data_IF_164727254123
#
_entry.id   IF_164727254123
#
_cell.length_a   1.000
_cell.length_b   1.000
_cell.length_c   1.000
_cell.angle_alpha   90.00
_cell.angle_beta   90.00
_cell.angle_gamma   90.00
#
_symmetry.space_group_name_H-M   'P 1'
#
loop_
_entity.id
_entity.type
_entity.pdbx_description
1 polymer ?
#
# COMPACT_ATOMS: atom_id res chain seq x y z
N UNK A 1 -10.68 20.26 -1.98
CA UNK A 1 -11.58 20.89 -3.12
C UNK A 1 -13.10 21.08 -3.06
N UNK A 2 -13.59 19.81 -2.41
CA UNK A 2 -14.53 19.68 -2.04
C UNK A 2 -15.75 20.22 -1.25
N UNK A 3 -14.27 20.72 0.28
CA UNK A 3 -14.83 21.43 1.12
C UNK A 3 -15.22 22.90 0.81
N UNK A 4 -14.21 23.69 -0.22
CA UNK A 4 -14.60 25.05 -0.30
C UNK A 4 -15.81 25.11 -1.52
N UNK A 5 -16.47 23.80 -2.44
CA UNK A 5 -17.16 23.55 -2.63
C UNK A 5 -18.55 23.80 -1.92
N UNK A 6 -18.91 23.29 -0.90
CA UNK A 6 -19.51 23.35 -0.03
C UNK A 6 -19.36 24.35 1.24
N UNK A 7 -18.83 25.63 0.76
CA UNK A 7 -19.04 26.87 1.15
C UNK A 7 -19.37 27.84 0.18
N UNK A 8 -19.54 27.18 -0.89
CA UNK A 8 -20.46 27.48 -1.88
C UNK A 8 -19.75 28.47 -3.55
N UNK A 9 -18.12 27.72 -3.58
CA UNK A 9 -17.47 27.95 -4.38
C UNK A 9 -17.59 26.70 -5.72
N UNK A 10 -18.91 26.84 -6.20
CA UNK A 10 -19.13 25.73 -7.02
C UNK A 10 -18.39 25.55 -8.21
N UNK A 11 -18.16 26.76 -8.69
CA UNK A 11 -17.19 26.40 -9.77
C UNK A 11 -16.27 25.47 -9.84
N UNK A 12 -15.34 25.08 -8.56
CA UNK A 12 -14.43 24.44 -8.79
C UNK A 12 -14.86 22.53 -9.00
N UNK A 13 -15.87 22.74 -8.62
CA UNK A 13 -16.66 20.62 -9.29
C UNK A 13 -15.72 20.92 -10.73
N UNK A 14 -15.81 21.67 -11.20
CA UNK A 14 -14.85 21.39 -12.89
C UNK A 14 -14.29 20.71 -13.19
N UNK A 15 -12.88 21.04 -11.78
CA UNK A 15 -11.39 20.52 -11.55
C UNK A 15 -11.73 19.14 -11.80
N UNK A 16 -13.13 18.43 -10.70
CA UNK A 16 -12.92 16.85 -10.78
C UNK A 16 -13.04 16.22 -12.05
N UNK A 17 -13.63 16.17 -13.33
CA UNK A 17 -13.51 15.63 -14.63
C UNK A 17 -12.07 16.09 -15.08
N UNK A 18 -11.74 17.01 -14.86
CA UNK A 18 -10.40 17.02 -16.01
C UNK A 18 -9.06 16.46 -14.96
N UNK A 19 -8.86 16.30 -13.37
CA UNK A 19 -8.23 15.63 -12.88
C UNK A 19 -8.74 13.69 -13.37
N UNK A 20 -10.03 13.70 -12.91
CA UNK A 20 -10.34 12.00 -12.97
C UNK A 20 -9.60 11.56 -14.51
N UNK A 21 -9.46 12.41 -15.66
CA UNK A 21 -8.97 12.28 -16.79
C UNK A 21 -7.89 11.51 -16.53
N UNK A 22 -6.71 12.81 -16.16
CA UNK A 22 -5.25 12.33 -16.04
C UNK A 22 -5.47 10.80 -14.85
N UNK A 23 -5.97 11.08 -14.28
CA UNK A 23 -6.25 9.76 -13.05
C UNK A 23 -6.56 8.41 -13.37
N UNK A 24 -7.19 8.43 -13.62
CA UNK A 24 -7.80 7.21 -14.50
C UNK A 24 -6.74 7.00 -15.19
N UNK A 25 -6.01 7.28 -16.11
CA UNK A 25 -4.39 7.08 -16.97
C UNK A 25 -3.07 7.15 -16.18
N UNK A 26 -3.37 7.39 -14.99
CA UNK A 26 -2.48 7.15 -14.37
C UNK A 26 -2.55 5.87 -12.94
N UNK A 27 -3.81 5.83 -12.64
CA UNK A 27 -3.78 4.65 -11.28
C UNK A 27 -5.09 4.29 -11.37
N UNK A 28 -5.40 3.00 -10.44
CA UNK A 28 -6.65 2.82 -10.50
C UNK A 28 -7.62 3.46 -9.20
N UNK A 29 -7.12 3.58 -8.80
CA UNK A 29 -7.42 4.41 -7.35
C UNK A 29 -8.41 5.88 -7.60
N UNK A 30 -8.09 6.03 -8.81
CA UNK A 30 -8.85 6.82 -9.19
C UNK A 30 -11.13 6.80 -8.73
N UNK A 31 -11.20 5.63 -8.75
CA UNK A 31 -12.40 5.35 -7.87
C UNK A 31 -13.09 5.81 -6.16
N UNK A 32 -11.75 6.29 -5.84
CA UNK A 32 -11.83 6.22 -4.59
C UNK A 32 -12.54 8.10 -4.28
N UNK A 33 -11.84 8.71 -5.58
CA UNK A 33 -12.36 10.21 -6.03
C UNK A 33 -13.73 10.03 -6.07
N UNK A 34 -14.26 9.44 -7.07
CA UNK A 34 -15.22 9.16 -7.60
C UNK A 34 -16.69 8.57 -5.87
N UNK A 35 -15.91 7.45 -5.13
CA UNK A 35 -16.39 7.45 -3.62
C UNK A 35 -16.82 8.75 -3.24
N UNK A 36 -15.55 9.37 -2.71
CA UNK A 36 -15.57 10.95 -2.39
C UNK A 36 -16.63 12.10 -2.65
N UNK A 37 -16.74 11.90 -4.14
CA UNK A 37 -17.83 12.83 -4.42
C UNK A 37 -19.33 12.33 -4.52
N UNK A 38 -19.27 10.81 -4.78
CA UNK A 38 -20.82 10.35 -4.21
C UNK A 38 -21.14 10.69 -2.28
N UNK A 39 -19.82 10.48 -1.56
CA UNK A 39 -20.24 10.61 0.27
C UNK A 39 -20.41 11.57 0.38
N UNK A 40 -19.89 13.12 -0.60
CA UNK A 40 -20.25 14.71 -0.69
C UNK A 40 -21.60 14.46 -0.50
N UNK A 41 -22.12 14.24 -1.86
CA UNK A 41 -23.60 13.95 -2.08
C UNK A 41 -24.22 13.45 -1.40
N UNK A 42 -24.08 11.98 -0.52
CA UNK A 42 -24.93 11.87 0.41
C UNK A 42 -25.24 12.46 1.65
N UNK A 43 -23.87 13.28 2.33
CA UNK A 43 -23.47 13.59 3.45
C UNK A 43 -24.73 15.06 3.24
N UNK A 44 -24.45 15.83 2.28
CA UNK A 44 -25.17 17.02 2.12
C UNK A 44 -26.47 16.80 1.77
N UNK A 45 -26.65 15.60 0.90
CA UNK A 45 -28.43 15.20 1.63
C UNK A 45 -28.47 14.82 2.68
N UNK A 46 -28.21 14.38 3.50
CA UNK A 46 -28.65 14.01 4.84
C UNK A 46 -28.53 15.71 5.89
N UNK A 47 -27.72 16.46 5.40
CA UNK A 47 -27.47 17.93 5.98
C UNK A 47 -28.82 18.61 5.68
N UNK A 48 -29.14 17.83 4.82
CA UNK A 48 -30.67 19.10 4.05
C UNK A 48 -30.26 20.27 3.35
N UNK A 49 -28.64 20.24 2.79
CA UNK A 49 -28.35 21.00 1.84
C UNK A 49 -28.50 21.31 0.32
N UNK A 50 -27.47 21.88 -0.47
CA UNK A 50 -27.57 21.77 -1.60
C UNK A 50 -26.62 20.41 -2.16
N UNK A 51 -27.43 19.25 -2.17
CA UNK A 51 -26.54 17.91 -2.67
C UNK A 51 -26.46 17.64 -4.14
N UNK A 52 -27.58 18.10 -4.93
CA UNK A 52 -27.62 17.53 -6.14
C UNK A 52 -26.69 18.07 -7.28
N UNK A 53 -25.50 19.27 -6.80
CA UNK A 53 -24.45 19.39 -7.94
C UNK A 53 -23.40 18.23 -7.80
N UNK A 54 -23.53 17.47 -6.37
CA UNK A 54 -22.52 16.58 -6.25
C UNK A 54 -22.59 15.73 -7.53
N UNK A 55 -23.76 15.19 -7.45
CA UNK A 55 -24.27 13.84 -8.33
C UNK A 55 -24.35 14.47 -10.07
N UNK A 56 -24.82 15.28 -9.94
CA UNK A 56 -24.70 16.28 -11.37
C UNK A 56 -23.24 16.42 -12.01
N UNK A 57 -22.27 16.60 -11.07
CA UNK A 57 -20.65 16.52 -11.36
C UNK A 57 -20.46 15.07 -11.71
N UNK A 58 -20.58 14.40 -10.78
CA UNK A 58 -20.13 12.27 -11.11
C UNK A 58 -20.72 11.71 -12.43
N UNK A 59 -21.54 12.22 -12.72
CA UNK A 59 -22.07 11.56 -14.12
C UNK A 59 -20.62 12.09 -15.09
N UNK A 60 -20.15 13.51 -15.63
CA UNK A 60 -19.75 13.51 -16.53
C UNK A 60 -17.82 12.89 -16.10
N UNK A 61 -17.99 13.07 -13.99
CA UNK A 61 -16.70 12.82 -14.11
C UNK A 61 -16.51 11.28 -14.11
N UNK A 62 -17.06 10.08 -14.51
CA UNK A 62 -17.51 8.97 -14.45
C UNK A 62 -17.08 8.42 -16.10
N UNK A 63 -17.93 9.59 -17.10
CA UNK A 63 -17.67 9.39 -17.99
C UNK A 63 -16.47 9.37 -18.48
N UNK A 64 -15.72 10.85 -18.50
CA UNK A 64 -14.17 10.85 -18.72
C UNK A 64 -13.43 9.91 -18.34
N UNK A 65 -13.65 9.32 -17.36
CA UNK A 65 -12.75 7.74 -17.03
C UNK A 65 -12.63 6.88 -18.24
N UNK A 66 -13.51 7.34 -19.14
CA UNK A 66 -13.55 5.80 -20.34
C UNK A 66 -12.51 6.55 -20.93
N UNK A 67 -11.90 7.86 -21.07
CA UNK A 67 -11.03 7.88 -22.43
C UNK A 67 -9.77 7.89 -21.52
N UNK A 68 -9.64 6.30 -21.88
CA UNK A 68 -7.97 5.58 -21.88
C UNK A 68 -7.58 4.78 -22.97
N UNK A 69 -6.57 4.12 -23.00
CA UNK A 69 -6.49 2.93 -24.33
C UNK A 69 -7.54 2.01 -24.36
N UNK A 70 -8.01 1.70 -23.16
CA UNK A 70 -8.83 0.38 -22.73
C UNK A 70 -10.42 0.93 -22.88
N UNK A 71 -10.93 2.06 -22.86
CA UNK A 71 -12.13 2.53 -22.86
C UNK A 71 -12.85 1.94 -21.75
N UNK A 72 -13.91 1.13 -21.62
CA UNK A 72 -15.14 0.09 -20.54
C UNK A 72 -14.56 -1.06 -20.46
N UNK A 73 -13.47 -1.55 -20.78
CA UNK A 73 -12.88 -2.38 -20.60
C UNK A 73 -11.92 -2.55 -19.13
N UNK A 74 -11.80 -1.02 -19.22
CA UNK A 74 -11.22 -0.88 -18.26
C UNK A 74 -11.75 -0.89 -16.75
N UNK A 75 -13.15 -0.37 -17.07
CA UNK A 75 -13.95 -0.54 -16.02
C UNK A 75 -14.50 -1.92 -15.38
N UNK A 76 -14.22 -2.96 -16.30
CA UNK A 76 -15.05 -4.19 -16.02
C UNK A 76 -13.30 -5.03 -15.60
N UNK A 77 -12.08 -4.36 -15.74
CA UNK A 77 -11.17 -5.06 -14.82
C UNK A 77 -11.07 -4.40 -13.48
N UNK A 78 -11.50 -2.96 -13.72
CA UNK A 78 -11.64 -2.63 -12.06
C UNK A 78 -12.85 -3.07 -11.27
N UNK A 79 -13.47 -3.38 -12.16
CA UNK A 79 -14.89 -4.20 -10.53
C UNK A 79 -14.05 -5.60 -10.22
N UNK A 80 -13.77 -6.08 -11.25
CA UNK A 80 -13.03 -7.31 -10.67
C UNK A 80 -11.74 -7.36 -9.78
N UNK A 81 -10.79 -6.63 -9.96
CA UNK A 81 -10.14 -5.83 -9.03
C UNK A 81 -10.35 -5.68 -7.85
N UNK A 82 -11.52 -5.24 -8.00
CA UNK A 82 -12.06 -4.80 -6.52
C UNK A 82 -13.13 -5.50 -5.55
N UNK A 83 -13.63 -6.89 -6.82
CA UNK A 83 -13.60 -7.79 -6.20
C UNK A 83 -13.46 -9.26 -5.56
N UNK A 84 -12.00 -9.17 -6.18
CA UNK A 84 -10.82 -10.38 -6.39
C UNK A 84 -10.05 -10.01 -4.98
N UNK A 85 -10.31 -11.40 -3.81
CA UNK A 85 -10.07 -12.15 -2.68
C UNK A 85 -8.45 -11.86 -3.00
N UNK A 86 -7.80 -11.05 -1.87
CA UNK A 86 -6.27 -10.96 -1.79
C UNK A 86 -5.76 -11.76 -0.62
N UNK A 87 -6.03 -13.30 -0.12
CA UNK A 87 -5.77 -13.67 1.37
C UNK A 87 -4.49 -13.82 2.01
N UNK A 88 -3.70 -13.66 1.02
CA UNK A 88 -2.18 -13.74 1.16
C UNK A 88 -0.98 -12.88 1.13
N UNK A 89 -1.82 -11.30 0.89
CA UNK A 89 -1.09 -10.36 0.50
C UNK A 89 -1.70 -9.71 2.36
N UNK A 90 -0.45 -9.18 3.06
CA UNK A 90 -0.44 -8.98 3.90
C UNK A 90 -1.41 -7.16 4.31
N UNK A 91 -1.24 -6.48 3.32
CA UNK A 91 -1.49 -5.30 2.95
C UNK A 91 -3.39 -5.50 3.24
N UNK A 92 -3.76 -6.43 2.29
CA UNK A 92 -5.17 -6.67 2.04
C UNK A 92 -6.08 -7.26 3.25
N UNK A 93 -5.20 -7.86 4.44
CA UNK A 93 -5.45 -8.41 5.51
C UNK A 93 -6.38 -7.00 6.28
N UNK A 94 -7.70 -8.22 7.10
CA UNK A 94 -7.88 -7.06 8.19
C UNK A 94 -7.27 -6.21 8.96
N UNK A 95 -7.38 -4.94 9.86
CA UNK A 95 -6.82 -4.78 10.99
C UNK A 95 -7.29 -5.48 12.20
N UNK A 96 -6.00 -5.24 13.07
CA UNK A 96 -6.17 -6.59 14.31
C UNK A 96 -5.77 -5.34 15.32
N UNK A 97 -7.31 -4.94 15.55
CA UNK A 97 -7.18 -4.11 16.90
C UNK A 97 -6.66 -4.69 18.59
N UNK A 98 -6.70 -5.84 18.30
CA UNK A 98 -6.87 -6.35 19.74
C UNK A 98 -5.56 -7.28 19.98
N UNK A 99 -4.94 -7.23 19.53
CA UNK A 99 -3.14 -7.84 19.03
C UNK A 99 -1.94 -6.45 19.54
N UNK A 100 -1.10 -7.17 20.00
CA UNK A 100 0.04 -6.20 20.79
C UNK A 100 0.32 -4.85 20.20
N UNK A 101 0.13 -4.34 20.60
CA UNK A 101 0.48 -2.81 20.92
C UNK A 101 1.16 -2.05 19.76
N UNK A 102 2.34 -2.34 19.72
CA UNK A 102 3.41 -2.44 18.94
C UNK A 102 3.17 -2.57 16.83
N UNK A 103 1.76 -3.38 17.00
CA UNK A 103 1.80 -3.86 15.87
C UNK A 103 0.48 -2.83 15.30
N UNK A 104 0.47 -2.31 14.50
CA UNK A 104 0.10 -0.97 14.13
C UNK A 104 -0.37 0.27 15.05
N UNK A 105 0.60 0.34 16.12
CA UNK A 105 0.52 1.83 17.31
C UNK A 105 0.22 2.43 16.87
N UNK A 106 0.87 3.39 15.41
CA UNK A 106 0.64 4.71 15.16
C UNK A 106 -1.00 4.95 14.56
N UNK A 107 -1.49 4.02 13.94
CA UNK A 107 -2.71 3.30 13.63
C UNK A 107 -4.32 3.66 15.10
N UNK A 108 -3.34 2.86 16.46
CA UNK A 108 -4.23 2.76 17.08
C UNK A 108 -4.13 3.97 18.21
N UNK A 109 -3.30 4.61 17.74
CA UNK A 109 -3.07 6.33 18.49
C UNK A 109 -4.10 7.07 17.94
N UNK A 110 -3.73 6.70 16.29
CA UNK A 110 -4.99 8.05 15.69
C UNK A 110 -6.21 7.51 16.06
N UNK A 111 -6.38 5.93 16.04
CA UNK A 111 -7.99 5.72 16.01
C UNK A 111 -8.47 6.27 17.87
N UNK A 112 -7.19 6.02 18.99
CA UNK A 112 -7.96 6.99 19.67
C UNK A 112 -8.60 7.90 19.72
N UNK A 113 -7.11 8.96 19.52
CA UNK A 113 -7.46 10.38 19.30
C UNK A 113 -9.02 10.65 18.09
N UNK A 114 -9.11 10.33 17.27
CA UNK A 114 -10.13 10.50 16.78
C UNK A 114 -11.41 10.03 17.43
N UNK A 115 -11.57 8.74 18.20
CA UNK A 115 -12.56 8.51 18.95
C UNK A 115 -12.91 9.72 20.57
N UNK A 116 -11.66 9.81 20.60
CA UNK A 116 -11.56 11.27 21.62
C UNK A 116 -12.23 12.45 21.31
N UNK A 117 -11.82 13.08 20.22
CA UNK A 117 -12.25 13.80 19.62
C UNK A 117 -13.81 13.84 18.74
N UNK A 118 -14.08 12.88 18.44
CA UNK A 118 -15.83 12.38 17.88
C UNK A 118 -16.30 12.39 18.76
N UNK A 119 -16.39 11.81 20.40
CA UNK A 119 -17.00 12.05 21.56
C UNK A 119 -17.18 13.44 21.96
N UNK A 120 -15.70 14.22 21.82
CA UNK A 120 -16.38 15.41 22.01
C UNK A 120 -16.68 16.73 21.09
N UNK A 121 -17.21 16.27 19.73
CA UNK A 121 -17.63 16.74 19.13
C UNK A 121 -19.19 16.45 19.12
N UNK A 122 -19.68 15.13 19.32
CA UNK A 122 -20.70 14.64 19.67
C UNK A 122 -21.55 15.40 20.92
N UNK A 123 -20.64 16.04 21.94
CA UNK A 123 -20.99 16.62 23.33
C UNK A 123 -21.00 17.88 23.25
N UNK A 124 -20.31 18.43 22.45
CA UNK A 124 -20.69 19.53 21.90
C UNK A 124 -21.85 20.04 21.45
N UNK A 125 -22.33 19.07 20.22
CA UNK A 125 -23.53 19.01 19.68
C UNK A 125 -25.03 18.69 20.83
N UNK A 126 -24.71 19.06 21.29
CA UNK A 126 -25.88 18.14 22.66
C UNK A 126 -26.30 16.57 22.39
N UNK A 127 -25.71 15.89 21.35
CA UNK A 127 -26.26 14.84 20.63
C UNK A 127 -27.53 14.77 19.61
N UNK A 128 -27.69 16.05 18.96
CA UNK A 128 -28.65 16.54 18.18
C UNK A 128 -28.31 16.06 16.91
N UNK A 129 -28.84 14.88 16.47
CA UNK A 129 -28.47 14.77 14.62
C UNK A 129 -28.74 15.88 14.15
N UNK A 130 -29.69 16.86 14.50
CA UNK A 130 -29.55 18.31 13.53
C UNK A 130 -28.29 19.08 13.51
N UNK A 131 -27.22 18.92 14.93
CA UNK A 131 -26.75 20.35 15.04
C UNK A 131 -25.39 18.81 14.22
N UNK A 132 -24.96 17.52 14.22
CA UNK A 132 -24.11 16.90 13.61
C UNK A 132 -24.20 17.44 12.00
N UNK A 133 -22.79 16.97 11.58
CA UNK A 133 -21.66 17.28 9.74
C UNK A 133 -22.27 16.09 9.09
N UNK A 134 -23.03 15.60 8.97
CA UNK A 134 -23.15 14.07 8.27
C UNK A 134 -21.97 14.22 7.35
N UNK A 135 -21.60 14.72 6.20
CA UNK A 135 -20.31 15.03 5.27
C UNK A 135 -19.13 14.27 6.01
N UNK A 136 -18.73 14.93 7.50
CA UNK A 136 -17.49 14.63 8.51
C UNK A 136 -17.78 13.13 8.82
N UNK A 137 -19.16 12.65 9.53
CA UNK A 137 -19.27 11.87 9.87
C UNK A 137 -19.67 10.49 9.37
N UNK A 138 -19.62 10.80 7.84
CA UNK A 138 -20.08 9.78 7.19
C UNK A 138 -18.81 9.42 6.49
N UNK A 139 -17.86 10.03 5.98
CA UNK A 139 -16.75 10.26 5.45
C UNK A 139 -15.51 9.48 6.93
N UNK A 140 -15.72 10.09 8.07
CA UNK A 140 -14.95 9.26 9.41
C UNK A 140 -15.57 7.88 9.16
N UNK A 141 -16.22 7.38 9.08
CA UNK A 141 -16.90 5.97 9.12
C UNK A 141 -16.64 5.46 7.83
N UNK A 142 -16.99 6.02 6.85
CA UNK A 142 -16.24 4.90 6.02
C UNK A 142 -14.94 4.72 5.71
N UNK A 143 -14.15 5.67 6.18
CA UNK A 143 -12.72 5.52 5.89
C UNK A 143 -12.43 5.04 6.72
N UNK A 144 -12.85 4.79 8.34
CA UNK A 144 -12.60 3.85 9.10
C UNK A 144 -12.68 2.16 8.69
N UNK A 145 -14.04 2.03 8.47
CA UNK A 145 -14.50 0.96 7.92
C UNK A 145 -13.22 0.45 6.64
N UNK A 146 -12.72 0.93 5.68
CA UNK A 146 -12.07 1.06 5.11
C UNK A 146 -10.57 0.25 5.83
N UNK A 147 -9.96 1.21 6.51
CA UNK A 147 -8.79 1.16 7.36
C UNK A 147 -9.02 -0.30 8.32
N UNK A 148 -10.17 -0.40 8.87
CA UNK A 148 -10.78 -2.07 9.06
C UNK A 148 -10.47 -2.95 8.51
N UNK A 149 -11.12 -3.07 7.48
CA UNK A 149 -11.60 -3.92 6.27
C UNK A 149 -9.94 -4.29 5.67
N UNK A 150 -8.65 -2.97 5.19
CA UNK A 150 -7.81 -3.66 4.83
C UNK A 150 -6.44 -2.63 5.45
N UNK A 151 -5.92 -3.33 6.33
CA UNK A 151 -4.30 -1.93 6.48
C UNK A 151 -4.27 -1.10 5.58
N UNK A 152 -3.82 -1.51 4.51
CA UNK A 152 -3.28 -0.29 3.19
C UNK A 152 -4.45 0.84 3.21
N UNK A 153 -5.36 0.94 3.67
CA UNK A 153 -6.56 1.97 3.99
C UNK A 153 -6.37 2.80 5.14
N UNK A 154 -5.42 2.25 5.98
CA UNK A 154 -5.33 3.36 7.54
C UNK A 154 -4.59 4.53 7.57
N UNK A 155 -3.31 4.84 6.49
CA UNK A 155 -3.51 5.86 6.23
C UNK A 155 -4.50 7.20 5.47
N UNK A 156 -5.12 6.73 5.34
CA UNK A 156 -6.41 7.21 4.34
C UNK A 156 -7.56 7.91 5.24
N UNK A 157 -7.46 6.79 6.56
CA UNK A 157 -8.31 7.03 8.05
C UNK A 157 -7.42 7.83 8.35
N UNK A 158 -6.29 8.10 8.83
CA UNK A 158 -5.41 9.14 9.13
C UNK A 158 -5.71 10.52 8.86
N UNK A 159 -5.41 10.79 7.39
CA UNK A 159 -5.53 12.16 6.72
C UNK A 159 -6.92 12.53 6.59
N UNK A 160 -8.15 11.70 7.03
CA UNK A 160 -9.10 12.30 7.01
C UNK A 160 -9.58 12.22 8.27
N UNK A 161 -9.21 12.00 8.99
CA UNK A 161 -9.25 12.05 10.95
C UNK A 161 -8.47 13.65 10.88
N UNK A 162 -7.45 13.29 10.50
CA UNK A 162 -6.35 14.62 11.26
C UNK A 162 -7.43 16.26 10.04
N UNK A 163 -7.99 15.80 8.69
CA UNK A 163 -8.35 16.91 8.74
C UNK A 163 -9.94 17.35 8.74
N UNK A 164 -10.75 16.41 9.53
CA UNK A 164 -12.16 16.46 9.98
C UNK A 164 -11.98 16.63 10.99
N UNK A 165 -10.95 16.28 11.91
CA UNK A 165 -11.43 16.49 13.53
C UNK A 165 -9.91 17.34 13.99
N UNK A 166 -9.34 18.07 13.49
CA UNK A 166 -8.70 19.43 13.82
C UNK A 166 -9.01 20.12 14.83
N UNK A 167 -10.29 20.43 14.84
CA UNK A 167 -11.12 21.48 15.38
C UNK A 167 -11.57 21.21 16.59
N UNK A 168 -11.90 19.62 16.74
CA UNK A 168 -12.54 19.01 18.22
C UNK A 168 -11.29 18.88 18.87
N UNK A 169 -10.45 18.40 18.42
CA UNK A 169 -8.94 18.32 19.02
C UNK A 169 -8.28 18.85 19.53
N UNK A 170 -8.23 20.28 19.08
CA UNK A 170 -8.13 21.86 19.19
C UNK A 170 -9.24 22.06 20.28
N UNK A 171 -10.20 22.10 20.07
CA UNK A 171 -11.88 22.31 20.93
C UNK A 171 -11.49 21.56 22.63
N UNK A 172 -10.80 20.48 23.10
CA UNK A 172 -11.00 19.76 24.34
C UNK A 172 -9.68 20.36 24.72
N UNK A 173 -8.37 20.98 23.89
CA UNK A 173 -7.44 21.52 24.73
C UNK A 173 -7.81 23.26 24.94
N UNK A 174 -8.57 23.32 24.37
CA UNK A 174 -9.35 25.05 24.76
C UNK A 174 -9.95 25.20 26.02
N UNK A 175 -11.23 23.90 26.13
CA UNK A 175 -11.40 24.00 27.29
C UNK A 175 -10.55 23.96 28.59
N UNK A 176 -9.62 22.87 28.80
CA UNK A 176 -8.47 22.88 29.74
C UNK A 176 -7.86 23.97 29.53
N UNK A 177 -7.51 24.59 28.57
CA UNK A 177 -6.98 26.35 28.71
C UNK A 177 -7.85 27.21 28.80
N UNK A 178 -8.59 27.38 29.16
CA UNK A 178 -10.35 28.43 29.78
C UNK A 178 -10.39 27.93 31.18
N UNK A 179 -10.57 26.54 31.65
CA UNK A 179 -10.52 26.58 33.35
C UNK A 179 -9.54 27.14 33.81
N UNK A 180 -8.12 26.64 33.47
CA UNK A 180 -7.06 27.28 33.80
C UNK A 180 -7.10 28.98 34.04
N UNK A 181 -7.58 29.55 33.15
CA UNK A 181 -7.45 30.70 32.80
C UNK A 181 -7.95 31.16 33.67
N UNK A 182 -9.49 30.82 34.13
CA UNK A 182 -10.34 31.54 35.03
C UNK A 182 -9.90 30.98 36.66
N UNK A 183 -9.29 30.07 36.56
CA UNK A 183 -8.98 29.79 37.91
C UNK A 183 -8.07 30.25 38.47
N UNK A 184 -6.66 30.50 37.37
CA UNK A 184 -5.36 31.39 38.04
C UNK A 184 -5.15 32.88 37.51
N UNK A 185 -5.92 33.49 36.64
CA UNK A 185 -6.45 34.75 35.94
C UNK A 185 -5.32 35.61 35.20
N UNK A 186 -5.16 36.52 35.06
CA UNK A 186 -4.88 37.00 33.18
C UNK A 186 -3.33 36.41 33.05
N UNK A 187 -2.33 36.15 34.17
CA UNK A 187 -1.03 35.72 34.43
C UNK A 187 -1.22 34.42 33.22
N UNK A 188 -1.97 33.51 33.82
CA UNK A 188 -1.90 32.09 33.13
C UNK A 188 -2.85 32.07 31.79
N UNK A 189 -3.53 33.42 31.19
CA UNK A 189 -3.75 33.50 29.71
C UNK A 189 -2.54 34.02 28.85
N UNK A 190 -1.42 35.04 29.83
CA UNK A 190 -0.29 35.32 29.00
C UNK A 190 0.65 34.27 28.74
N UNK A 191 0.99 33.57 30.20
CA UNK A 191 1.92 32.18 29.76
C UNK A 191 0.95 31.37 28.71
N UNK A 192 -0.15 30.66 28.76
CA UNK A 192 -0.76 29.97 27.72
C UNK A 192 -0.53 30.46 26.28
N UNK A 193 -0.78 31.50 25.82
CA UNK A 193 -0.71 32.31 24.96
C UNK A 193 0.86 32.16 24.17
N UNK A 194 1.67 32.53 25.46
CA UNK A 194 3.41 32.20 24.85
C UNK A 194 3.65 30.86 24.23
N UNK A 195 2.92 30.31 25.80
CA UNK A 195 3.70 28.47 24.96
C UNK A 195 2.94 28.10 24.38
N UNK A 196 1.24 28.57 23.53
CA UNK A 196 0.85 28.26 22.66
C UNK A 196 1.87 28.07 21.15
N UNK A 197 2.36 29.95 21.43
CA UNK A 197 3.35 30.51 20.38
C UNK A 197 4.67 29.40 19.82
N UNK A 198 4.92 29.19 21.23
CA UNK A 198 6.43 28.58 21.33
C UNK A 198 6.09 26.90 20.85
N UNK A 199 5.20 26.28 21.62
CA UNK A 199 4.75 25.14 21.04
C UNK A 199 4.43 24.76 19.41
N UNK A 200 3.90 25.94 18.76
CA UNK A 200 3.57 25.89 17.33
C UNK A 200 5.17 25.71 16.55
N UNK A 201 6.22 26.61 16.93
CA UNK A 201 7.61 27.26 16.59
C UNK A 201 7.99 25.43 16.77
N UNK A 202 8.10 24.88 18.04
CA UNK A 202 8.55 23.78 18.17
C UNK A 202 8.31 22.84 17.19
N UNK A 203 7.01 22.70 17.05
CA UNK A 203 6.09 21.54 16.03
C UNK A 203 6.44 21.94 14.44
N UNK A 204 6.64 23.09 14.10
CA UNK A 204 6.61 23.27 12.34
C UNK A 204 8.31 23.08 13.19
N UNK A 205 8.94 23.94 13.72
CA UNK A 205 10.78 23.41 13.62
C UNK A 205 11.19 22.00 13.67
N UNK A 206 10.51 21.16 14.42
CA UNK A 206 10.40 19.69 14.58
C UNK A 206 10.08 19.21 13.12
N UNK A 207 9.13 19.36 12.62
CA UNK A 207 8.86 19.11 11.09
C UNK A 207 9.75 18.75 10.35
N UNK A 208 10.54 20.54 10.12
CA UNK A 208 11.04 20.93 8.85
C UNK A 208 12.32 20.18 9.14
N UNK A 209 13.49 19.99 10.62
CA UNK A 209 14.22 19.71 10.67
C UNK A 209 14.06 18.32 10.70
N UNK A 210 13.01 16.93 11.34
CA UNK A 210 13.30 15.74 10.75
C UNK A 210 12.92 15.36 9.55
N UNK A 211 11.75 16.32 8.62
CA UNK A 211 11.72 15.89 7.69
C UNK A 211 12.85 16.13 7.06
N UNK A 212 13.83 17.44 7.00
CA UNK A 212 14.59 17.81 6.56
C UNK A 212 16.06 16.80 6.67
N UNK A 213 16.20 16.22 8.15
CA UNK A 213 16.68 15.06 8.36
C UNK A 213 16.68 13.65 7.98
N UNK A 214 15.51 13.63 7.49
CA UNK A 214 14.97 11.99 6.41
C UNK A 214 15.69 12.13 5.56
N UNK A 215 15.34 13.77 4.42
CA UNK A 215 15.63 13.74 3.38
C UNK A 215 17.09 13.65 3.07
N UNK A 216 18.02 14.07 4.22
CA UNK A 216 19.47 14.14 3.70
C UNK A 216 20.08 12.62 4.42
N UNK A 217 19.36 12.15 5.37
CA UNK A 217 19.61 10.98 5.80
C UNK A 217 19.11 9.75 5.14
N UNK A 218 18.25 9.61 4.02
CA UNK A 218 17.70 8.73 3.21
C UNK A 218 18.67 8.58 1.51
N UNK A 219 19.53 7.23 1.91
CA UNK A 219 20.31 7.29 1.17
C UNK A 219 19.70 6.99 -0.40
N UNK A 220 20.42 8.33 -1.46
CA UNK A 220 19.74 8.24 -2.11
C UNK A 220 20.25 6.80 -3.32
N UNK A 221 20.96 5.83 -2.65
CA UNK A 221 21.11 4.32 -3.16
C UNK A 221 19.98 3.69 -2.90
N UNK A 222 19.17 3.18 -3.46
CA UNK A 222 18.35 2.11 -3.46
C UNK A 222 19.40 1.13 -2.26
N UNK A 223 18.62 0.52 -1.40
CA UNK A 223 19.22 -0.49 -0.07
C UNK A 223 18.29 -1.49 -0.19
N UNK A 224 18.66 -2.66 -0.76
CA UNK A 224 18.47 -4.04 -0.71
C UNK A 224 18.46 -4.98 0.23
N UNK A 225 18.45 -5.12 1.48
CA UNK A 225 18.52 -5.78 2.51
C UNK A 225 18.14 -7.33 2.25
N UNK A 226 19.49 -7.75 2.78
CA UNK A 226 20.03 -9.48 2.76
C UNK A 226 18.84 -10.53 3.33
N UNK A 227 17.98 -9.80 4.06
CA UNK A 227 17.75 -10.63 4.99
C UNK A 227 15.64 -10.59 4.36
N UNK A 228 15.37 -9.99 3.20
CA UNK A 228 14.19 -9.44 2.80
C UNK A 228 14.09 -10.40 1.23
N UNK A 229 15.57 -10.22 0.55
CA UNK A 229 16.16 -10.31 -1.07
C UNK A 229 16.85 -11.72 -1.05
N UNK A 230 16.91 -12.40 -2.18
CA UNK A 230 17.17 -13.67 -2.43
C UNK A 230 18.98 -13.10 -3.16
N UNK A 231 19.65 -12.17 -2.30
CA UNK A 231 20.49 -11.21 -3.61
C UNK A 231 22.05 -13.03 -3.61
N UNK A 232 22.18 -13.76 -2.81
CA UNK A 232 23.02 -14.67 -3.14
C UNK A 232 22.56 -15.67 -3.83
N UNK A 233 21.59 -16.17 -3.87
CA UNK A 233 21.14 -16.98 -4.53
C UNK A 233 20.70 -16.78 -6.30
N UNK A 234 20.41 -15.45 -6.47
CA UNK A 234 20.51 -14.63 -7.57
C UNK A 234 22.07 -14.58 -7.76
N UNK A 235 23.23 -14.39 -7.48
CA UNK A 235 24.36 -14.23 -7.59
C UNK A 235 24.86 -15.25 -8.26
N UNK A 236 24.56 -16.69 -7.38
CA UNK A 236 24.90 -18.15 -7.42
C UNK A 236 24.28 -18.72 -8.89
N UNK A 237 23.12 -18.06 -9.47
CA UNK A 237 22.64 -18.39 -10.12
C UNK A 237 23.27 -17.80 -11.44
N UNK A 238 23.54 -16.86 -11.58
CA UNK A 238 24.32 -15.87 -12.55
C UNK A 238 25.78 -15.95 -12.79
N UNK A 239 26.61 -16.61 -11.73
CA UNK A 239 27.63 -16.81 -11.81
C UNK A 239 27.94 -18.55 -12.30
N UNK A 240 26.96 -19.49 -12.16
CA UNK A 240 27.15 -20.47 -12.50
C UNK A 240 26.25 -20.67 -13.78
N UNK A 241 25.69 -19.31 -14.85
CA UNK A 241 25.32 -19.51 -16.03
C UNK A 241 24.38 -20.02 -15.69
N UNK A 242 22.96 -20.32 -14.98
CA UNK A 242 22.09 -21.34 -14.82
C UNK A 242 21.17 -20.72 -15.34
N UNK A 243 19.93 -21.46 -16.55
CA UNK A 243 19.18 -20.68 -17.16
C UNK A 243 17.82 -21.30 -17.42
N UNK A 244 16.92 -20.92 -17.32
CA UNK A 244 15.49 -21.64 -17.78
C UNK A 244 14.55 -21.10 -17.28
N UNK A 245 12.93 -21.86 -17.10
CA UNK A 245 12.25 -21.11 -16.72
C UNK A 245 12.24 -21.23 -14.87
N UNK A 246 11.69 -20.39 -13.76
CA UNK A 246 12.27 -20.02 -12.92
C UNK A 246 10.98 -19.75 -11.97
N UNK A 247 10.85 -20.99 -10.98
CA UNK A 247 9.52 -20.81 -9.91
C UNK A 247 10.34 -20.59 -8.45
N UNK A 248 9.83 -19.14 -8.57
CA UNK A 248 10.31 -18.46 -7.20
C UNK A 248 8.89 -17.84 -6.53
N UNK A 249 8.80 -17.71 -4.72
CA UNK A 249 7.96 -16.86 -4.45
C UNK A 249 6.96 -15.63 -4.92
N UNK A 250 6.09 -15.24 -4.93
CA UNK A 250 5.43 -14.38 -5.83
C UNK A 250 5.83 -12.78 -5.39
N UNK A 251 6.36 -12.63 -4.21
CA UNK A 251 7.31 -11.13 -3.48
C UNK A 251 8.48 -11.45 -3.65
N UNK A 252 9.59 -12.26 -4.13
CA UNK A 252 10.55 -12.06 -5.02
C UNK A 252 10.37 -11.80 -6.54
N UNK A 253 9.62 -11.79 -7.52
CA UNK A 253 9.04 -11.74 -8.66
C UNK A 253 9.80 -11.12 -9.56
N UNK A 254 9.24 -10.08 -8.96
CA UNK A 254 10.10 -8.27 -9.97
C UNK A 254 11.35 -8.51 -9.52
N UNK A 255 11.83 -8.43 -8.29
CA UNK A 255 13.81 -8.70 -8.24
C UNK A 255 14.20 -9.64 -9.30
N UNK A 256 13.56 -10.81 -9.17
CA UNK A 256 13.99 -11.61 -9.70
C UNK A 256 14.74 -11.80 -11.53
N UNK A 257 12.90 -11.02 -11.51
CA UNK A 257 12.98 -10.32 -13.26
C UNK A 257 14.08 -9.29 -13.45
N UNK A 258 14.00 -8.75 -12.88
CA UNK A 258 15.02 -7.41 -13.04
C UNK A 258 16.63 -8.22 -12.94
N UNK A 259 16.44 -8.87 -12.04
CA UNK A 259 17.97 -8.98 -12.19
C UNK A 259 18.31 -10.41 -12.68
N UNK A 260 17.79 -11.92 -13.38
CA UNK A 260 17.79 -12.58 -13.96
C UNK A 260 17.21 -12.18 -15.52
N UNK A 261 16.41 -11.66 -15.63
CA UNK A 261 16.05 -11.64 -17.29
C UNK A 261 17.43 -11.07 -18.60
N UNK A 262 17.38 -11.66 -18.84
CA UNK A 262 16.39 -12.61 -20.03
C UNK A 262 17.27 -13.59 -19.55
N UNK A 263 17.94 -14.34 -18.59
CA UNK A 263 18.88 -15.53 -18.54
C UNK A 263 17.67 -16.54 -17.81
N UNK A 264 16.85 -15.84 -17.19
CA UNK A 264 15.89 -17.04 -16.53
C UNK A 264 13.88 -16.31 -16.88
N UNK A 265 13.14 -16.71 -16.82
CA UNK A 265 11.60 -16.42 -17.20
C UNK A 265 10.88 -16.99 -15.77
N UNK A 266 10.58 -16.12 -15.16
CA UNK A 266 9.77 -15.75 -14.20
C UNK A 266 8.26 -16.07 -14.14
N UNK A 267 8.13 -17.24 -13.15
CA UNK A 267 6.78 -18.00 -13.16
C UNK A 267 5.76 -16.59 -12.76
N UNK A 268 5.84 -15.82 -11.79
CA UNK A 268 4.96 -14.93 -11.97
C UNK A 268 5.53 -13.64 -10.82
N UNK A 269 5.06 -12.57 -10.71
CA UNK A 269 5.48 -11.35 -10.03
C UNK A 269 4.15 -10.19 -9.80
N UNK A 270 4.52 -8.85 -8.62
CA UNK A 270 3.46 -8.06 -8.52
C UNK A 270 2.45 -7.56 -9.60
N UNK A 271 2.94 -8.27 -10.74
CA UNK A 271 1.87 -7.90 -11.88
C UNK A 271 0.59 -8.93 -12.15
N UNK A 272 0.51 -9.51 -11.45
CA UNK A 272 -0.22 -10.64 -11.02
C UNK A 272 -1.39 -10.78 -11.56
N UNK A 273 -2.37 -9.49 -11.51
CA UNK A 273 -3.41 -9.03 -11.90
C UNK A 273 -3.23 -8.77 -13.36
N UNK A 274 -2.60 -7.65 -13.76
CA UNK A 274 -2.65 -7.26 -15.08
C UNK A 274 -1.96 -8.04 -16.40
N UNK A 275 -1.36 -9.42 -15.77
CA UNK A 275 -0.22 -9.64 -17.28
C UNK A 275 -0.38 -11.61 -16.92
N UNK A 276 -1.03 -11.81 -15.79
CA UNK A 276 -0.77 -13.07 -15.56
C UNK A 276 -2.83 -13.34 -15.41
N UNK A 277 -2.49 -15.03 -15.76
CA UNK A 277 -4.24 -15.58 -15.44
C UNK A 277 -3.95 -15.70 -14.36
N UNK A 278 -4.99 -15.94 -13.28
CA UNK A 278 -5.91 -16.06 -12.07
C UNK A 278 -5.10 -17.69 -11.39
N UNK A 279 -5.10 -18.36 -12.54
CA UNK A 279 -4.74 -19.96 -12.36
C UNK A 279 -3.53 -19.79 -11.92
N UNK A 280 -2.07 -18.98 -12.21
CA UNK A 280 -0.83 -18.85 -11.95
C UNK A 280 -0.68 -18.26 -10.67
N UNK A 281 -1.46 -17.82 -9.72
CA UNK A 281 -1.59 -16.74 -9.26
C UNK A 281 -2.04 -17.99 -8.00
N UNK A 282 -3.03 -18.75 -8.26
CA UNK A 282 -3.50 -20.23 -7.63
C UNK A 282 -2.88 -21.10 -6.91
N UNK A 283 -2.43 -21.43 -8.47
CA UNK A 283 -1.10 -22.48 -8.02
C UNK A 283 0.19 -22.47 -7.59
N UNK A 284 0.61 -20.72 -7.50
CA UNK A 284 1.91 -20.16 -6.92
C UNK A 284 1.57 -20.23 -5.64
N UNK A 285 0.87 -20.06 -5.02
CA UNK A 285 0.34 -19.23 -3.85
C UNK A 285 0.06 -21.13 -3.19
N UNK A 286 -0.83 -22.32 -3.77
CA UNK A 286 -0.93 -23.11 -3.11
C UNK A 286 0.45 -24.01 -3.54
N UNK A 287 1.43 -23.80 -4.52
CA UNK A 287 2.62 -24.17 -4.13
C UNK A 287 4.15 -23.87 -3.11
N UNK A 288 3.53 -22.43 -2.90
CA UNK A 288 4.09 -21.70 -1.87
C UNK A 288 3.76 -22.30 -0.56
N UNK A 289 2.77 -22.09 -0.35
CA UNK A 289 2.13 -22.15 1.28
C UNK A 289 1.88 -23.72 1.68
N UNK A 290 1.05 -24.89 0.25
CA UNK A 290 0.78 -26.38 0.47
C UNK A 290 -0.51 -26.22 1.14
N UNK A 291 -1.04 -25.43 0.37
CA UNK A 291 -2.44 -25.38 0.80
C UNK A 291 -3.09 -26.71 1.27
N UNK A 292 -2.82 -27.24 0.02
CA UNK A 292 -3.46 -29.13 0.07
C UNK A 292 -2.72 -30.11 -0.74
N UNK A 293 -3.50 -31.03 -0.97
CA UNK A 293 -2.87 -32.17 -1.69
C UNK A 293 -2.31 -32.05 -3.11
N UNK A 294 -2.82 -31.14 -3.88
CA UNK A 294 -2.25 -31.03 -5.33
C UNK A 294 -1.25 -29.64 -5.18
N UNK A 295 -0.76 -29.25 -3.82
CA UNK A 295 0.49 -28.42 -4.01
C UNK A 295 1.88 -28.39 -5.05
N UNK A 296 1.84 -29.18 -5.37
CA UNK A 296 3.03 -29.51 -6.55
C UNK A 296 2.51 -29.65 -7.74
N UNK A 297 0.92 -29.20 -8.39
CA UNK A 297 0.45 -29.43 -9.73
C UNK A 297 0.97 -28.04 -10.57
N UNK A 298 1.60 -26.69 -9.81
CA UNK A 298 2.29 -25.77 -11.16
C UNK A 298 3.16 -26.53 -11.53
N UNK A 299 4.48 -27.46 -11.09
CA UNK A 299 5.46 -27.89 -11.46
C UNK A 299 5.02 -29.20 -12.61
N UNK A 300 3.90 -29.74 -12.25
CA UNK A 300 3.38 -30.62 -13.79
C UNK A 300 2.75 -30.19 -14.79
N UNK A 301 2.54 -29.10 -14.54
CA UNK A 301 1.36 -27.95 -15.64
C UNK A 301 2.16 -27.53 -16.42
N UNK A 302 3.28 -26.40 -15.33
CA UNK A 302 4.59 -25.62 -16.32
C UNK A 302 5.98 -26.35 -15.95
N UNK A 303 6.29 -26.44 -17.23
CA UNK A 303 7.54 -26.87 -17.14
C UNK A 303 9.01 -25.79 -16.43
N UNK A 304 9.33 -26.22 -15.35
CA UNK A 304 9.83 -25.56 -14.42
C UNK A 304 11.77 -26.30 -14.66
N UNK A 305 12.79 -25.26 -14.24
CA UNK A 305 13.98 -26.00 -14.83
C UNK A 305 14.70 -25.59 -13.46
N UNK A 306 14.00 -24.15 -12.93
CA UNK A 306 14.72 -23.85 -11.19
C UNK A 306 13.91 -23.51 -10.36
N UNK A 307 13.80 -23.90 -8.99
CA UNK A 307 13.25 -23.80 -7.85
C UNK A 307 14.26 -22.76 -7.48
N UNK A 308 13.73 -21.48 -6.96
CA UNK A 308 14.08 -20.61 -6.12
C UNK A 308 13.22 -20.35 -4.76
N UNK A 309 13.47 -20.94 -3.16
CA UNK A 309 12.43 -21.21 -2.30
C UNK A 309 12.97 -20.36 -1.27
N UNK A 310 11.91 -19.24 -0.66
CA UNK A 310 12.04 -19.19 0.32
C UNK A 310 11.91 -19.96 1.84
N UNK A 311 13.11 -20.39 2.61
CA UNK A 311 13.20 -21.20 3.73
C UNK A 311 11.97 -20.91 4.61
N UNK A 312 11.47 -19.81 4.29
CA UNK A 312 10.01 -19.27 5.25
C UNK A 312 8.97 -20.06 5.23
N UNK A 313 8.95 -20.40 3.95
CA UNK A 313 7.67 -20.96 3.60
C UNK A 313 7.44 -22.24 3.11
N UNK A 314 6.37 -22.74 3.73
CA UNK A 314 6.03 -24.21 3.63
C UNK A 314 6.80 -25.31 2.37
N UNK A 315 6.34 -24.92 1.23
CA UNK A 315 7.15 -25.34 -0.09
C UNK A 315 8.55 -25.98 0.16
N UNK A 316 9.54 -25.27 0.86
CA UNK A 316 11.19 -25.51 1.08
C UNK A 316 10.99 -26.57 1.81
N UNK A 317 10.74 -26.95 2.98
CA UNK A 317 10.52 -28.54 3.70
C UNK A 317 9.50 -29.36 2.89
N UNK A 318 8.35 -28.97 2.01
CA UNK A 318 8.07 -30.36 1.04
C UNK A 318 8.77 -30.65 -0.30
N UNK A 319 9.66 -29.51 -0.84
CA UNK A 319 10.38 -29.89 -1.51
C UNK A 319 11.92 -30.62 -1.22
N UNK A 320 11.95 -30.21 0.12
CA UNK A 320 13.44 -31.07 0.64
C UNK A 320 13.06 -32.67 0.68
N UNK A 321 11.46 -33.12 0.91
CA UNK A 321 10.84 -34.09 1.12
C UNK A 321 10.98 -35.28 0.06
N UNK A 322 10.72 -34.38 -1.73
CA UNK A 322 10.61 -34.96 -2.70
C UNK A 322 12.12 -35.70 -3.04
N UNK A 323 11.87 -36.43 -3.78
CA UNK A 323 12.90 -36.75 -4.48
C UNK A 323 13.54 -36.28 -6.50
N UNK A 324 13.11 -36.17 -6.79
CA UNK A 324 13.09 -34.99 -7.77
C UNK A 324 13.80 -33.84 -8.23
N UNK A 325 14.12 -33.38 -7.21
CA UNK A 325 15.24 -32.25 -6.58
C UNK A 325 15.96 -32.08 -5.95
N UNK A 326 17.49 -32.05 -6.71
CA UNK A 326 18.66 -31.77 -5.74
C UNK A 326 18.97 -30.06 -5.63
N UNK A 327 19.10 -29.85 -4.02
CA UNK A 327 19.50 -28.85 -3.91
C UNK A 327 20.91 -28.63 -3.94
N UNK A 328 21.40 -27.15 -4.76
CA UNK A 328 22.85 -26.86 -5.66
C UNK A 328 23.29 -25.44 -4.83
N UNK A 329 22.59 -24.62 -4.29
CA UNK A 329 22.76 -23.39 -3.12
C UNK A 329 22.07 -23.19 -1.92
N UNK A 330 22.29 -22.78 -1.17
CA UNK A 330 21.48 -23.11 0.22
C UNK A 330 22.26 -21.66 1.03
N UNK A 331 21.52 -20.69 1.44
CA UNK A 331 21.82 -19.64 2.16
C UNK A 331 20.53 -19.29 3.15
N UNK A 332 20.77 -18.06 4.26
CA UNK A 332 20.23 -18.06 5.28
C UNK A 332 18.65 -17.59 4.84
N UNK A 333 18.21 -17.36 3.78
CA UNK A 333 16.62 -16.92 3.50
C UNK A 333 16.10 -18.14 2.41
N UNK A 334 16.98 -18.51 1.65
CA UNK A 334 16.66 -18.89 0.34
C UNK A 334 17.32 -20.37 0.36
N UNK A 335 16.88 -21.04 -0.99
CA UNK A 335 17.65 -22.51 -1.59
C UNK A 335 17.44 -22.51 -3.48
N UNK A 336 18.18 -23.25 -3.74
CA UNK A 336 18.22 -23.20 -5.33
C UNK A 336 18.15 -24.46 -5.57
N UNK A 337 17.31 -24.84 -6.09
CA UNK A 337 17.17 -26.10 -6.30
C UNK A 337 16.92 -26.55 -7.93
N UNK A 338 17.10 -27.41 -8.55
CA UNK A 338 17.52 -28.35 -10.07
C UNK A 338 16.98 -29.23 -10.15
N UNK A 339 16.64 -30.12 -11.42
CA UNK A 339 16.11 -31.36 -11.34
C UNK A 339 17.03 -32.26 -10.82
N UNK A 340 16.82 -33.66 -10.74
CA UNK A 340 17.81 -34.51 -9.52
C UNK A 340 18.28 -35.11 -11.25
N UNK A 341 18.13 -35.10 -12.45
CA UNK A 341 18.71 -35.73 -13.46
C UNK A 341 19.60 -34.37 -14.39
N UNK A 342 19.73 -33.42 -13.91
CA UNK A 342 20.17 -32.38 -14.10
C UNK A 342 22.12 -33.00 -14.26
N UNK A 343 22.56 -32.54 -14.99
CA UNK A 343 24.13 -33.14 -15.24
C UNK A 343 24.99 -32.62 -14.37
N UNK A 344 24.74 -31.02 -14.49
CA UNK A 344 25.54 -29.79 -13.43
C UNK A 344 26.37 -30.53 -12.05
N UNK A 345 27.16 -30.96 -11.42
CA UNK A 345 27.60 -30.92 -10.06
C UNK A 345 28.65 -30.22 -9.97
N UNK A 346 29.48 -29.43 -10.22
CA UNK A 346 30.37 -28.24 -9.79
C UNK A 346 29.66 -27.04 -10.00
N UNK A 347 29.74 -26.18 -8.74
CA UNK A 347 29.29 -24.58 -8.97
C UNK A 347 30.38 -23.97 -8.24
N UNK A 348 30.85 -22.36 -8.48
CA UNK A 348 30.73 -21.60 -7.79
C UNK A 348 29.72 -21.12 -6.64
N UNK A 349 30.35 -20.85 -5.85
CA UNK A 349 29.97 -20.69 -4.64
C UNK A 349 30.09 -18.93 -4.27
N UNK A 350 29.38 -18.12 -4.39
CA UNK A 350 29.54 -16.63 -4.29
C UNK A 350 30.30 -16.14 -3.06
N UNK A 351 31.28 -15.40 -2.89
CA UNK A 351 31.89 -15.12 -1.75
C UNK A 351 30.41 -13.92 -1.39
N UNK A 352 30.72 -13.77 0.03
CA UNK A 352 29.63 -12.93 0.54
C UNK A 352 30.47 -11.82 0.81
N UNK A 353 30.13 -10.94 -0.80
CA UNK A 353 30.54 -9.54 -0.49
C UNK A 353 29.42 -8.77 -0.32
N UNK A 354 30.01 -7.50 0.40
CA UNK A 354 29.51 -6.17 0.56
C UNK A 354 28.44 -5.93 -0.69
N UNK A 355 27.44 -6.39 -0.67
CA UNK A 355 26.85 -6.28 -1.88
C UNK A 355 26.53 -5.22 -2.30
N UNK A 356 27.08 -3.25 -1.67
CA UNK A 356 27.50 -2.76 -2.44
C UNK A 356 27.56 -1.96 -3.79
N UNK A 357 28.61 -3.30 -4.27
CA UNK A 357 29.69 -2.37 -5.77
C UNK A 357 28.91 -2.94 -7.03
N UNK A 358 28.68 -4.21 -6.98
CA UNK A 358 27.66 -4.47 -8.37
C UNK A 358 26.37 -4.51 -8.43
N UNK A 359 25.61 -3.77 -7.65
CA UNK A 359 23.94 -3.70 -7.46
C UNK A 359 23.34 -3.48 -9.22
N UNK A 360 24.21 -2.53 -9.61
CA UNK A 360 23.43 -2.59 -11.24
C UNK A 360 23.95 -3.39 -12.51
N UNK A 361 24.68 -4.21 -12.46
CA UNK A 361 25.18 -5.03 -12.99
C UNK A 361 24.04 -6.00 -13.89
N UNK A 362 23.14 -5.29 -14.01
CA UNK A 362 21.91 -5.98 -14.60
C UNK A 362 22.16 -5.89 -16.51
N UNK A 363 21.82 -7.16 -17.15
CA UNK A 363 22.20 -6.82 -18.78
C UNK A 363 21.40 -6.00 -19.36
N UNK A 364 20.21 -5.28 -18.62
CA UNK A 364 18.81 -4.51 -19.06
C UNK A 364 19.75 -3.30 -19.63
N UNK A 365 20.24 -3.22 -20.86
CA UNK A 365 20.35 -2.04 -21.54
C UNK A 365 19.35 -1.09 -21.66
N UNK A 366 18.65 0.04 -21.16
CA UNK A 366 17.49 0.49 -20.81
C UNK A 366 17.61 1.28 -22.08
N UNK A 367 18.47 1.69 -22.78
CA UNK A 367 18.44 2.42 -24.03
C UNK A 367 18.16 1.42 -25.20
N UNK A 368 18.63 0.06 -24.92
CA UNK A 368 18.12 -0.69 -26.29
C UNK A 368 17.05 -1.14 -26.30
N UNK A 369 15.54 -0.50 -26.39
CA UNK A 369 13.91 -0.50 -26.44
C UNK A 369 14.32 0.17 -27.95
N UNK A 370 14.47 -0.67 -29.14
CA UNK A 370 14.36 -1.11 -29.96
C UNK A 370 14.13 0.43 -30.88
N UNK A 371 14.80 0.75 -31.09
CA UNK A 371 15.16 1.19 -32.94
C UNK A 371 15.14 0.42 -33.98
N UNK A 372 13.65 -0.18 -34.46
CA UNK A 372 13.07 -0.33 -35.06
C UNK A 372 11.87 -0.02 -35.71
N UNK A 373 12.05 0.87 -36.75
CA UNK A 373 11.06 1.13 -37.19
C UNK A 373 10.88 -0.21 -38.64
#
# INVERSE_FOLDING_TARGET
MLERVRRGENRLLWILPATSLIWANMHGGFVAGLGFIGLYGIGEFLNRKSYKKYFLILIPTVLITLINPYGIKYWEYIINALAMQRNTIAEWMPTALFGPFEEWQWFKVTLILSLISIIFSLIKSGFKYKNLDKVKYLLLMVSLYMAMKHVKHQPFFAIIAGSFLYYDFYGILSIIRDYIVLKVGYIADKVLKRAAIIKDIIIYSFVIIFGSLIILGTPLKINMPEYKYPMGAVEFIRQNNISGNLLAPFHWGSYLAWSLYPQCLIAIDGRYEEVYPEEIDKLTVNFDYVLDENWYEFINKYHTDILLLDKRLDSYGAILRTKFWKKIYDDKISAVFIPINDKRNSFIIPAQRNSAEEKYNTAINFLDLGAKQ
#
